data_IF_462512686075
#
_entry.id   IF_462512686075
#
_cell.length_a   1.000
_cell.length_b   1.000
_cell.length_c   1.000
_cell.angle_alpha   90.00
_cell.angle_beta   90.00
_cell.angle_gamma   90.00
#
_symmetry.space_group_name_H-M   'P 1'
#
loop_
_entity.id
_entity.type
_entity.pdbx_description
1 polymer ?
#
# COMPACT_ATOMS: atom_id res chain seq x y z
N UNK A 1 -25.18 -5.58 14.07
CA UNK A 1 -25.12 -5.39 15.57
C UNK A 1 -23.74 -6.33 16.35
N UNK A 2 -22.85 -5.75 17.41
CA UNK A 2 -21.81 -6.75 17.65
C UNK A 2 -22.57 -8.33 18.37
N UNK A 3 -23.63 -7.46 19.10
CA UNK A 3 -24.16 -9.20 19.78
C UNK A 3 -24.00 -10.11 18.62
N UNK A 4 -24.98 -9.86 17.19
CA UNK A 4 -24.94 -11.05 16.64
C UNK A 4 -23.65 -11.39 16.19
N UNK A 5 -22.30 -10.54 15.81
CA UNK A 5 -21.15 -11.29 15.48
C UNK A 5 -20.69 -12.06 16.60
N UNK A 6 -20.75 -11.61 17.62
CA UNK A 6 -20.37 -12.58 18.69
C UNK A 6 -20.99 -14.00 18.80
N UNK A 7 -22.49 -14.03 18.65
CA UNK A 7 -22.92 -14.97 18.88
C UNK A 7 -22.73 -16.09 17.33
N UNK A 8 -21.86 -15.29 16.55
CA UNK A 8 -21.14 -16.27 15.53
C UNK A 8 -19.44 -16.41 15.55
N UNK A 9 -19.45 -16.47 16.36
CA UNK A 9 -17.68 -16.05 16.51
C UNK A 9 -17.00 -15.32 15.31
N UNK A 10 -17.81 -14.54 15.11
CA UNK A 10 -16.74 -13.06 13.84
C UNK A 10 -16.55 -12.02 14.76
N UNK A 11 -15.52 -11.58 14.27
CA UNK A 11 -14.71 -10.22 15.05
C UNK A 11 -14.74 -9.35 13.53
N UNK A 12 -15.03 -7.88 13.83
CA UNK A 12 -14.39 -7.02 13.06
C UNK A 12 -13.19 -6.92 12.49
N UNK A 13 -12.06 -7.48 13.20
CA UNK A 13 -10.57 -7.91 12.79
C UNK A 13 -10.82 -8.87 10.60
N UNK A 14 -12.02 -9.40 11.20
CA UNK A 14 -12.10 -11.14 10.08
C UNK A 14 -13.05 -10.48 9.07
N UNK A 15 -13.83 -9.77 9.89
CA UNK A 15 -15.11 -9.83 8.88
C UNK A 15 -15.48 -7.87 8.99
N UNK A 16 -14.67 -7.27 8.63
CA UNK A 16 -15.18 -5.77 8.87
C UNK A 16 -16.35 -5.37 7.97
N UNK A 17 -16.88 -4.38 8.71
CA UNK A 17 -18.32 -3.80 7.80
C UNK A 17 -17.93 -2.32 7.62
N UNK A 18 -18.23 -1.90 6.26
CA UNK A 18 -17.52 -0.55 6.06
C UNK A 18 -18.68 -0.13 4.77
N UNK A 19 -18.17 1.06 4.35
CA UNK A 19 -19.42 2.05 3.50
C UNK A 19 -18.38 2.22 2.42
N UNK A 20 -17.45 1.55 2.28
CA UNK A 20 -16.58 1.65 0.81
C UNK A 20 -17.15 0.64 -0.38
N UNK A 21 -16.10 0.92 -1.18
CA UNK A 21 -17.32 0.49 -2.51
C UNK A 21 -17.26 -1.37 -2.98
N UNK A 22 -16.28 -1.97 -1.80
CA UNK A 22 -16.32 -3.24 -1.75
C UNK A 22 -16.19 -3.58 -0.54
N UNK A 23 -16.62 -5.17 -0.30
CA UNK A 23 -16.91 -5.61 0.91
C UNK A 23 -16.24 -7.22 0.57
N UNK A 24 -15.49 -7.56 1.84
CA UNK A 24 -14.78 -8.92 2.28
C UNK A 24 -15.93 -10.05 2.00
N UNK A 25 -15.39 -11.12 1.00
CA UNK A 25 -16.20 -11.60 1.24
C UNK A 25 -15.37 -13.25 1.42
N UNK A 26 -14.41 -13.54 1.29
CA UNK A 26 -13.04 -14.52 1.82
C UNK A 26 -12.30 -13.62 2.45
N UNK A 27 -11.75 -14.50 3.96
CA UNK A 27 -10.57 -14.13 4.44
C UNK A 27 -10.04 -15.54 4.84
N UNK A 28 -8.75 -16.08 4.41
CA UNK A 28 -7.92 -16.86 4.69
C UNK A 28 -6.31 -16.46 5.28
N UNK A 29 -6.12 -16.03 6.67
CA UNK A 29 -5.28 -15.62 7.17
C UNK A 29 -3.87 -16.43 6.56
N UNK A 30 -3.18 -15.65 5.99
CA UNK A 30 -1.82 -15.82 5.18
C UNK A 30 -1.38 -15.98 4.01
N UNK A 31 -3.08 -16.23 3.39
CA UNK A 31 -3.13 -16.98 2.12
C UNK A 31 -4.15 -16.40 1.10
N UNK A 32 -5.33 -15.79 1.34
CA UNK A 32 -5.89 -15.09 0.16
C UNK A 32 -7.03 -14.33 1.09
N UNK A 33 -7.44 -13.42 -0.14
CA UNK A 33 -8.42 -12.29 0.54
C UNK A 33 -9.21 -11.93 -0.52
N UNK A 34 -10.97 -12.19 -0.58
CA UNK A 34 -11.45 -11.44 -1.67
C UNK A 34 -12.25 -10.75 -1.52
N UNK A 35 -12.85 -9.47 -2.77
CA UNK A 35 -13.49 -8.52 -1.78
C UNK A 35 -14.26 -8.28 -3.27
N UNK A 36 -15.39 -8.29 -3.38
CA UNK A 36 -16.58 -8.11 -3.92
C UNK A 36 -16.85 -6.71 -3.71
N UNK A 37 -17.86 -6.32 -5.21
CA UNK A 37 -18.48 -5.04 -4.79
C UNK A 37 -19.65 -5.02 -3.77
N UNK A 38 -19.67 -3.88 -3.41
CA UNK A 38 -20.65 -3.48 -2.23
C UNK A 38 -21.70 -3.14 -2.61
N UNK A 39 -22.62 -3.82 -2.89
CA UNK A 39 -24.09 -3.16 -3.77
C UNK A 39 -24.72 -2.22 -2.85
N UNK A 40 -24.63 -1.81 -1.52
CA UNK A 40 -24.70 -0.85 -0.94
C UNK A 40 -24.02 0.40 -1.27
N UNK A 41 -22.99 0.59 -2.20
CA UNK A 41 -21.88 1.71 -1.66
C UNK A 41 -23.03 2.21 -3.17
N UNK A 42 -22.63 3.63 -2.17
CA UNK A 42 -23.45 4.97 -3.29
C UNK A 42 -23.04 5.38 -4.21
N UNK A 43 -21.73 5.03 -5.16
CA UNK A 43 -21.15 5.13 -5.91
C UNK A 43 -20.42 6.61 -5.94
N UNK A 44 -19.51 6.89 -6.60
CA UNK A 44 -19.00 8.36 -6.18
C UNK A 44 -18.69 8.32 -7.82
N UNK A 45 -19.10 9.51 -8.92
CA UNK A 45 -18.89 9.76 -9.60
C UNK A 45 -16.91 9.90 -10.02
N UNK A 46 -16.67 9.62 -11.40
CA UNK A 46 -15.21 10.01 -11.57
C UNK A 46 -15.28 11.22 -11.68
N UNK A 47 -13.31 11.31 -11.34
CA UNK A 47 -13.61 12.78 -11.63
C UNK A 47 -12.96 13.27 -13.10
N UNK A 48 -13.84 14.30 -13.29
CA UNK A 48 -13.69 14.99 -14.81
C UNK A 48 -12.60 16.02 -14.84
N UNK A 49 -11.96 16.62 -13.97
CA UNK A 49 -10.76 17.81 -13.81
C UNK A 49 -9.79 16.79 -13.11
N UNK A 50 -8.26 17.11 -13.81
CA UNK A 50 -7.02 16.34 -13.12
C UNK A 50 -5.70 17.12 -13.18
N UNK A 51 -4.67 16.65 -13.40
CA UNK A 51 -3.45 17.65 -13.45
C UNK A 51 -3.44 17.94 -15.03
N UNK A 52 -2.51 18.77 -15.53
CA UNK A 52 -2.11 19.62 -16.70
C UNK A 52 -1.58 17.81 -17.70
N UNK A 53 -1.98 17.69 -18.32
CA UNK A 53 -1.68 16.13 -19.49
C UNK A 53 -2.35 15.07 -18.87
N UNK A 54 -3.27 14.68 -17.87
CA UNK A 54 -4.31 13.92 -17.27
C UNK A 54 -5.40 13.29 -18.58
N UNK A 55 -6.09 14.62 -19.11
CA UNK A 55 -6.65 14.52 -20.49
C UNK A 55 -6.18 13.96 -21.60
N UNK A 56 -4.81 13.76 -21.89
CA UNK A 56 -3.99 13.90 -23.27
C UNK A 56 -3.78 12.25 -22.61
N UNK A 57 -3.32 11.44 -21.28
CA UNK A 57 -3.27 10.26 -21.08
C UNK A 57 -4.01 9.46 -21.13
N UNK A 58 -5.17 10.05 -21.36
CA UNK A 58 -7.13 9.45 -21.26
C UNK A 58 -7.15 8.76 -20.06
N UNK A 59 -6.75 9.29 -18.70
CA UNK A 59 -7.34 9.26 -17.54
C UNK A 59 -8.59 9.82 -17.16
N UNK A 60 -9.21 10.66 -17.86
CA UNK A 60 -10.15 11.33 -17.60
C UNK A 60 -11.07 10.90 -18.71
N UNK A 61 -11.01 9.42 -19.15
CA UNK A 61 -11.80 8.89 -20.14
C UNK A 61 -13.36 8.03 -19.23
N UNK A 62 -13.10 8.56 -18.43
CA UNK A 62 -14.56 7.66 -17.47
C UNK A 62 -15.02 8.81 -16.39
N UNK A 63 -14.94 10.19 -16.86
CA UNK A 63 -15.45 11.49 -16.02
C UNK A 63 -16.83 10.94 -16.62
N UNK A 64 -17.42 11.38 -14.54
CA UNK A 64 -19.04 11.45 -14.63
C UNK A 64 -19.11 10.10 -14.40
N UNK A 65 -18.88 8.85 -15.13
CA UNK A 65 -19.00 7.39 -14.38
C UNK A 65 -19.05 7.35 -13.02
N UNK A 66 -19.99 6.13 -12.66
CA UNK A 66 -20.10 5.67 -11.05
C UNK A 66 -19.37 4.68 -11.12
N UNK A 67 -18.42 4.72 -9.90
CA UNK A 67 -17.51 3.72 -9.45
C UNK A 67 -17.86 2.77 -8.81
N UNK A 68 -17.38 1.53 -8.25
CA UNK A 68 -16.37 1.23 -8.93
C UNK A 68 -16.40 0.56 -10.50
N UNK A 69 -15.42 0.45 -10.93
CA UNK A 69 -15.63 -0.50 -12.62
C UNK A 69 -15.35 -1.28 -12.20
N UNK A 70 -14.21 -2.31 -11.71
CA UNK A 70 -13.95 -3.76 -11.85
C UNK A 70 -14.77 -4.08 -10.66
N UNK A 71 -15.24 -5.47 -10.64
CA UNK A 71 -16.16 -6.15 -9.91
C UNK A 71 -15.81 -6.74 -8.61
N UNK A 72 -14.61 -6.99 -8.96
CA UNK A 72 -13.94 -7.61 -7.17
C UNK A 72 -12.33 -7.41 -7.60
N UNK A 73 -11.38 -7.95 -5.92
CA UNK A 73 -10.60 -7.96 -5.74
C UNK A 73 -9.92 -9.49 -5.71
N UNK A 74 -9.12 -9.94 -5.83
CA UNK A 74 -8.27 -11.23 -5.16
C UNK A 74 -6.91 -10.22 -5.22
N UNK A 75 -6.58 -10.88 -3.29
CA UNK A 75 -5.25 -10.23 -3.06
C UNK A 75 -4.81 -11.58 -1.87
N UNK A 76 -3.86 -12.14 -2.63
CA UNK A 76 -2.83 -13.23 -2.17
C UNK A 76 -1.94 -12.97 -1.54
N UNK A 77 -1.08 -13.50 -0.68
CA UNK A 77 0.10 -13.42 0.50
C UNK A 77 0.56 -14.09 -0.17
N UNK A 78 2.07 -13.60 -0.84
CA UNK A 78 3.29 -14.30 -1.19
C UNK A 78 4.29 -14.33 0.21
N UNK A 79 5.16 -15.47 0.57
CA UNK A 79 5.72 -14.84 1.63
C UNK A 79 7.03 -14.39 1.37
N UNK A 80 7.35 -14.35 -0.40
CA UNK A 80 8.58 -14.05 -0.81
C UNK A 80 8.55 -13.38 -2.36
N UNK A 81 9.19 -11.94 -2.18
CA UNK A 81 9.15 -11.43 -3.80
C UNK A 81 9.61 -11.91 -4.90
N UNK A 82 10.30 -12.56 -4.72
CA UNK A 82 10.88 -13.33 -6.15
C UNK A 82 9.71 -14.21 -6.71
N UNK A 83 9.12 -15.23 -6.02
CA UNK A 83 7.75 -16.44 -7.07
C UNK A 83 7.00 -14.97 -7.28
N UNK A 84 6.87 -13.61 -6.60
CA UNK A 84 5.70 -12.72 -6.88
C UNK A 84 6.05 -12.17 -8.47
N UNK A 85 7.10 -11.06 -8.56
CA UNK A 85 7.30 -10.99 -9.91
C UNK A 85 7.95 -11.96 -11.35
N UNK A 86 7.63 -13.20 -10.99
CA UNK A 86 8.01 -14.19 -12.10
C UNK A 86 6.75 -14.64 -11.98
N UNK A 87 5.96 -14.78 -11.08
CA UNK A 87 4.24 -14.99 -11.35
C UNK A 87 3.46 -13.78 -12.02
N UNK A 88 4.05 -12.47 -11.63
CA UNK A 88 3.88 -10.90 -12.54
C UNK A 88 3.74 -11.18 -14.12
N UNK A 89 5.31 -11.33 -13.73
CA UNK A 89 5.73 -11.41 -15.70
C UNK A 89 4.91 -13.05 -16.31
N UNK A 90 4.59 -13.54 -16.22
CA UNK A 90 3.88 -14.52 -16.47
C UNK A 90 2.18 -14.56 -16.69
N UNK A 91 1.83 -13.27 -15.96
CA UNK A 91 0.47 -12.92 -16.05
C UNK A 91 -0.50 -13.41 -14.84
N UNK A 92 -0.42 -14.12 -13.97
CA UNK A 92 -1.14 -14.22 -12.92
C UNK A 92 -1.14 -13.23 -12.09
N UNK A 93 -0.25 -12.04 -12.13
CA UNK A 93 -1.45 -11.21 -11.52
C UNK A 93 -1.37 -9.91 -12.26
N UNK A 94 -2.48 -8.94 -11.92
CA UNK A 94 -2.62 -7.42 -12.63
C UNK A 94 -1.48 -6.70 -12.11
N UNK A 95 -1.59 -6.48 -10.36
CA UNK A 95 -0.70 -5.87 -9.70
C UNK A 95 0.13 -6.03 -8.66
N UNK A 96 1.00 -6.19 -8.66
CA UNK A 96 2.01 -6.80 -7.47
C UNK A 96 2.75 -5.58 -7.08
N UNK A 97 2.93 -6.81 -5.52
CA UNK A 97 3.67 -5.18 -4.61
C UNK A 97 5.51 -5.73 -4.93
N UNK A 98 5.80 -4.93 -5.42
CA UNK A 98 7.08 -4.35 -4.84
C UNK A 98 8.27 -3.74 -4.05
N UNK A 99 9.00 -4.29 -3.74
CA UNK A 99 9.79 -3.78 -2.71
C UNK A 99 11.13 -3.16 -3.09
N UNK A 100 10.85 -2.12 -3.05
CA UNK A 100 12.43 -1.57 -3.16
C UNK A 100 13.75 -1.77 -3.09
N UNK A 101 14.24 -2.58 -3.50
CA UNK A 101 15.52 -2.90 -3.37
C UNK A 101 15.89 -4.53 -2.68
N UNK A 102 15.05 -5.12 -2.55
CA UNK A 102 14.99 -6.74 -2.46
C UNK A 102 16.11 -7.11 -3.46
N UNK A 103 17.10 -8.33 -3.35
CA UNK A 103 18.27 -8.80 -3.92
C UNK A 103 17.34 -9.77 -4.49
N UNK A 104 17.24 -10.37 -5.80
CA UNK A 104 16.63 -11.12 -6.23
C UNK A 104 15.13 -10.91 -6.91
N UNK A 105 14.78 -9.75 -6.96
CA UNK A 105 13.23 -9.18 -8.18
C UNK A 105 13.77 -9.49 -9.01
N UNK A 106 13.36 -10.21 -10.05
CA UNK A 106 13.72 -10.23 -11.33
C UNK A 106 13.39 -8.92 -12.61
N UNK A 107 12.70 -8.24 -11.36
CA UNK A 107 12.47 -6.41 -11.81
C UNK A 107 13.88 -5.18 -10.83
N UNK A 108 15.07 -5.83 -11.25
CA UNK A 108 15.65 -4.85 -11.29
C UNK A 108 15.43 -3.77 -12.59
N UNK A 109 14.50 -2.51 -12.22
CA UNK A 109 14.74 -1.20 -12.64
C UNK A 109 15.84 -1.03 -13.24
N UNK A 110 16.12 -1.81 -14.27
CA UNK A 110 17.39 -1.07 -14.86
C UNK A 110 16.53 0.26 -15.80
N UNK A 111 16.94 1.10 -14.88
CA UNK A 111 16.74 3.10 -15.40
C UNK A 111 17.95 2.98 -16.55
N UNK A 112 17.90 2.33 -17.22
CA UNK A 112 18.96 2.69 -18.71
C UNK A 112 18.33 3.66 -19.93
N UNK A 113 17.12 4.23 -19.85
CA UNK A 113 16.41 4.91 -20.72
C UNK A 113 15.82 6.77 -20.38
N UNK A 114 16.52 6.94 -19.02
CA UNK A 114 15.84 8.18 -18.48
C UNK A 114 14.69 8.01 -18.38
N UNK A 115 13.34 7.32 -18.91
CA UNK A 115 12.33 7.50 -18.44
C UNK A 115 12.00 6.19 -17.46
N UNK A 116 12.52 5.61 -16.62
CA UNK A 116 12.79 5.34 -15.52
C UNK A 116 12.02 3.41 -15.84
N UNK A 117 11.92 3.14 -17.39
CA UNK A 117 11.50 2.32 -17.76
C UNK A 117 12.25 0.91 -17.97
N UNK A 118 11.98 -0.29 -17.56
CA UNK A 118 13.25 -1.24 -18.09
C UNK A 118 12.80 -1.87 -19.42
N UNK A 119 13.40 -2.09 -20.07
CA UNK A 119 13.09 -3.01 -21.70
C UNK A 119 11.84 -4.02 -21.42
N UNK A 120 12.24 -4.79 -20.48
CA UNK A 120 11.19 -5.72 -20.15
C UNK A 120 9.54 -5.57 -19.48
N UNK A 121 9.67 -4.89 -19.03
CA UNK A 121 8.42 -4.04 -18.74
C UNK A 121 7.53 -3.61 -19.68
N UNK A 122 8.57 -2.69 -21.26
CA UNK A 122 7.73 -2.13 -22.50
C UNK A 122 7.74 -3.71 -22.96
N UNK A 123 8.90 -4.61 -23.39
CA UNK A 123 8.19 -5.74 -24.06
C UNK A 123 6.54 -6.30 -23.69
N UNK A 124 6.64 -6.13 -22.36
CA UNK A 124 5.23 -6.68 -22.12
C UNK A 124 4.20 -5.67 -21.26
N UNK A 125 4.14 -4.54 -22.74
CA UNK A 125 3.58 -3.68 -21.89
C UNK A 125 2.98 -3.16 -20.98
N UNK A 126 3.44 -3.42 -20.11
CA UNK A 126 3.15 -3.26 -18.34
C UNK A 126 3.25 -1.59 -18.29
N UNK A 127 2.43 -0.61 -17.81
CA UNK A 127 2.33 0.39 -17.47
C UNK A 127 3.34 0.38 -15.63
N UNK A 128 3.28 1.55 -15.37
CA UNK A 128 4.36 1.82 -14.10
C UNK A 128 3.85 3.14 -14.00
N UNK A 129 2.50 3.52 -13.45
CA UNK A 129 2.02 4.76 -13.28
C UNK A 129 3.38 5.40 -11.75
N UNK A 130 3.04 6.37 -12.32
CA UNK A 130 3.97 7.15 -11.03
C UNK A 130 3.32 8.29 -10.39
N UNK A 131 2.87 8.46 -9.14
CA UNK A 131 2.45 9.77 -8.52
C UNK A 131 3.36 10.86 -7.65
N UNK A 132 3.50 12.20 -7.61
CA UNK A 132 4.04 12.55 -5.99
C UNK A 132 3.43 11.98 -5.30
N UNK A 133 3.78 11.41 -4.06
CA UNK A 133 3.89 11.42 -3.00
C UNK A 133 4.21 12.16 -1.85
N UNK A 134 3.32 12.80 -0.95
CA UNK A 134 4.37 14.04 -0.01
C UNK A 134 3.56 13.09 1.58
N UNK A 135 4.76 12.55 1.72
CA UNK A 135 4.99 11.44 3.20
C UNK A 135 6.02 11.82 3.87
N UNK A 136 5.77 12.16 5.32
CA UNK A 136 6.57 12.10 6.33
C UNK A 136 6.91 10.91 7.42
N UNK A 137 8.49 10.44 7.05
CA UNK A 137 9.10 9.14 7.46
C UNK A 137 9.76 9.91 8.94
N UNK A 138 9.72 9.25 9.95
CA UNK A 138 10.02 9.88 10.89
C UNK A 138 10.27 8.48 12.26
N UNK A 139 11.30 8.87 13.13
CA UNK A 139 11.10 8.01 13.99
C UNK A 139 11.09 8.69 15.97
N UNK A 140 10.22 7.96 16.02
CA UNK A 140 9.31 8.52 17.08
C UNK A 140 10.29 8.25 18.73
N UNK A 141 10.62 8.85 19.82
CA UNK A 141 11.08 8.29 20.86
C UNK A 141 9.80 8.65 21.97
N UNK A 142 9.79 7.16 22.99
CA UNK A 142 8.93 7.01 23.94
C UNK A 142 9.35 8.14 24.57
N UNK A 143 8.62 9.14 25.08
CA UNK A 143 9.58 10.06 25.84
C UNK A 143 9.18 10.03 27.63
N UNK A 144 8.80 9.17 27.67
CA UNK A 144 8.79 8.39 29.25
C UNK A 144 9.80 7.39 29.70
N UNK A 145 10.50 6.50 28.47
CA UNK A 145 11.73 5.62 28.52
C UNK A 145 12.80 6.37 29.46
N UNK A 146 13.08 5.43 30.29
CA UNK A 146 14.43 5.86 31.02
C UNK A 146 15.48 6.33 30.16
N UNK A 147 16.05 5.39 29.38
CA UNK A 147 17.33 5.97 29.05
C UNK A 147 17.16 7.00 27.23
N UNK A 148 15.83 6.52 26.61
CA UNK A 148 15.73 7.44 25.50
C UNK A 148 14.77 9.02 25.78
N UNK A 149 13.93 8.51 26.61
CA UNK A 149 13.15 9.76 26.98
C UNK A 149 13.25 11.05 27.76
N UNK A 150 12.78 11.37 28.14
CA UNK A 150 12.94 13.34 28.90
C UNK A 150 13.93 12.96 30.00
N UNK A 151 14.17 11.98 31.00
CA UNK A 151 15.12 12.01 31.87
C UNK A 151 14.15 12.60 33.12
N UNK A 152 14.38 11.96 34.46
CA UNK A 152 14.09 12.41 35.74
C UNK A 152 15.09 13.78 36.38
N UNK A 153 16.13 13.64 36.02
CA UNK A 153 17.13 14.40 36.63
C UNK A 153 17.77 15.30 35.31
N UNK A 154 18.06 16.69 35.72
CA UNK A 154 19.10 17.05 34.46
C UNK A 154 20.64 16.51 34.05
N UNK A 155 20.89 15.77 34.63
CA UNK A 155 21.67 14.61 34.17
C UNK A 155 21.54 13.64 32.87
N UNK A 156 20.54 12.62 33.84
CA UNK A 156 19.47 11.93 32.91
C UNK A 156 18.88 12.48 31.92
N UNK A 157 18.69 13.50 31.94
CA UNK A 157 18.07 14.68 30.70
C UNK A 157 18.96 14.61 29.28
N UNK A 158 20.13 15.35 30.03
CA UNK A 158 21.53 15.55 29.24
C UNK A 158 21.97 14.14 28.46
N UNK A 159 21.87 13.30 29.41
CA UNK A 159 22.33 11.80 29.01
C UNK A 159 21.54 11.29 27.69
N UNK A 160 20.32 11.49 27.85
CA UNK A 160 18.85 10.70 26.86
C UNK A 160 19.21 11.61 25.96
N UNK A 161 19.54 13.00 26.10
CA UNK A 161 19.52 13.89 25.07
C UNK A 161 20.27 13.53 23.81
N UNK A 162 21.69 13.29 23.98
CA UNK A 162 22.93 12.67 23.51
C UNK A 162 22.88 11.68 22.67
N UNK A 163 21.91 10.95 23.92
CA UNK A 163 22.01 9.51 22.90
C UNK A 163 21.27 9.54 21.72
N UNK A 164 19.87 10.53 21.55
CA UNK A 164 19.05 10.75 20.94
C UNK A 164 19.51 11.55 19.67
N UNK A 165 20.47 12.08 20.02
CA UNK A 165 21.43 12.94 19.18
C UNK A 165 21.73 11.94 18.13
N UNK A 166 22.82 10.48 18.71
CA UNK A 166 23.58 10.23 18.39
C UNK A 166 23.09 9.19 17.35
N UNK A 167 21.67 8.61 18.21
CA UNK A 167 20.63 7.99 17.26
C UNK A 167 20.46 8.28 15.83
N UNK A 168 19.87 9.47 15.67
CA UNK A 168 19.68 10.63 14.52
C UNK A 168 20.73 10.85 13.76
N UNK A 169 22.10 10.59 14.17
CA UNK A 169 23.21 11.01 13.02
C UNK A 169 23.43 9.65 12.91
N UNK A 170 23.65 8.68 13.11
CA UNK A 170 23.43 7.15 12.95
C UNK A 170 22.45 6.66 11.63
N UNK A 171 21.08 7.38 11.65
CA UNK A 171 20.25 6.85 10.58
C UNK A 171 20.64 7.59 9.38
#
# INVERSE_FOLDING_TARGET
SQPGMKARNLTLDTWPVGTGPYMLTEYTPNHRMVLARNPHFRGEPYPCEGEPGDQAAGLLADCGKRTPFIDGMVSIVEKEGSPMSAKFLQGYYDMPQFERGEPGTAMQVSIDDGTGRSKELVSHKIKLPSTLQVGLWYYGFNWLDPVVGAGRTPQEAERNRKLRQAISIAL
#
